data_IF_624221426664
#
_entry.id   IF_624221426664
#
_cell.length_a   1.000
_cell.length_b   1.000
_cell.length_c   1.000
_cell.angle_alpha   90.00
_cell.angle_beta   90.00
_cell.angle_gamma   90.00
#
_symmetry.space_group_name_H-M   'P 1'
#
loop_
_entity.id
_entity.type
_entity.pdbx_description
1 polymer ?
#
# COMPACT_ATOMS: atom_id res chain seq x y z
N UNK A 1 17.01 -22.22 11.66
CA UNK A 1 15.95 -21.89 12.07
C UNK A 1 16.11 -20.50 10.94
N UNK A 2 15.36 -20.25 9.81
CA UNK A 2 15.04 -19.30 9.36
C UNK A 2 13.59 -19.08 8.96
N UNK A 3 12.50 -18.38 9.87
CA UNK A 3 11.22 -18.40 9.30
C UNK A 3 10.58 -17.39 8.23
N UNK A 4 11.38 -18.05 6.60
CA UNK A 4 10.74 -17.64 5.28
C UNK A 4 9.36 -18.08 5.44
N UNK A 5 8.82 -17.23 5.77
CA UNK A 5 7.25 -17.25 5.62
C UNK A 5 7.35 -16.62 4.25
N UNK A 6 7.87 -17.11 3.25
CA UNK A 6 7.73 -17.34 1.55
C UNK A 6 6.26 -18.05 1.58
N UNK A 7 4.98 -17.64 2.11
CA UNK A 7 3.66 -18.31 1.67
C UNK A 7 3.36 -17.49 0.54
N UNK A 8 3.87 -16.96 -0.37
CA UNK A 8 3.51 -16.68 -1.85
C UNK A 8 2.24 -16.01 -1.51
N UNK A 9 1.92 -15.52 -0.38
CA UNK A 9 0.47 -14.90 -0.10
C UNK A 9 0.30 -13.89 -0.61
N UNK A 10 -1.00 -13.62 -1.34
CA UNK A 10 -1.09 -12.20 -1.73
C UNK A 10 -0.96 -11.34 -1.11
N UNK A 11 -0.64 -10.06 -1.76
CA UNK A 11 -0.94 -8.81 -0.38
C UNK A 11 -2.58 -8.83 -0.49
N UNK A 12 -2.77 -8.03 0.95
CA UNK A 12 -4.30 -8.06 1.08
C UNK A 12 -4.23 -6.58 1.03
N UNK A 13 -5.00 -6.09 0.85
CA UNK A 13 -4.72 -4.88 0.49
C UNK A 13 -6.24 -3.88 1.35
N UNK A 14 -6.24 -3.01 2.20
CA UNK A 14 -7.12 -2.10 3.12
C UNK A 14 -7.99 -1.40 2.08
N UNK A 15 -8.96 -1.82 1.72
CA UNK A 15 -9.96 -1.12 0.42
C UNK A 15 -11.33 -0.22 1.47
N UNK A 16 -10.84 0.22 1.52
CA UNK A 16 -12.41 1.52 2.29
C UNK A 16 -12.58 0.67 3.84
N UNK A 17 -11.81 0.35 4.94
CA UNK A 17 -12.03 -0.50 5.91
C UNK A 17 -12.12 -1.82 5.64
N UNK A 18 -12.27 -2.57 4.34
CA UNK A 18 -12.71 -3.94 3.97
C UNK A 18 -10.75 -4.79 3.22
N UNK A 19 -10.71 -6.02 3.95
CA UNK A 19 -9.71 -6.18 3.72
C UNK A 19 -9.87 -7.19 2.41
N UNK A 20 -8.95 -6.60 0.91
CA UNK A 20 -9.76 -7.33 -0.16
C UNK A 20 -8.50 -7.64 -0.20
N UNK A 21 -8.46 -8.84 -1.36
CA UNK A 21 -6.93 -9.27 -1.66
C UNK A 21 -6.90 -8.68 -3.24
N UNK A 22 -5.81 -8.65 -3.40
CA UNK A 22 -5.05 -7.76 -4.40
C UNK A 22 -4.88 -8.91 -5.55
N UNK A 23 -5.23 -10.15 -5.37
CA UNK A 23 -4.61 -11.44 -6.62
C UNK A 23 -3.00 -11.23 -6.88
N UNK A 24 -2.11 -10.60 -6.35
CA UNK A 24 -1.28 -10.04 -6.37
C UNK A 24 -0.03 -10.55 -5.36
N UNK A 25 1.00 -11.04 -5.74
CA UNK A 25 2.09 -11.12 -5.14
C UNK A 25 2.85 -10.22 -4.71
N UNK A 26 3.17 -9.09 -5.44
CA UNK A 26 4.14 -8.32 -5.45
C UNK A 26 2.60 -7.00 -5.93
N UNK A 27 2.39 -6.00 -5.03
CA UNK A 27 1.57 -4.81 -5.10
C UNK A 27 2.40 -4.06 -4.32
N UNK A 28 2.90 -2.55 -4.72
CA UNK A 28 3.53 -1.65 -3.82
C UNK A 28 2.70 -1.07 -3.23
N UNK A 29 2.16 0.02 -3.44
CA UNK A 29 1.16 0.91 -2.91
C UNK A 29 -0.26 1.01 -4.01
N UNK A 30 -1.49 1.42 -3.55
CA UNK A 30 -3.23 1.47 -4.16
C UNK A 30 -3.10 2.93 -3.89
N UNK A 31 -2.48 3.95 -5.14
CA UNK A 31 -3.78 5.03 -4.97
C UNK A 31 -5.07 5.27 -5.69
N UNK A 32 -5.71 5.93 -4.91
CA UNK A 32 -7.20 6.61 -5.61
C UNK A 32 -6.80 8.03 -6.32
N UNK A 33 -7.89 8.10 -7.03
CA UNK A 33 -8.18 9.24 -8.12
C UNK A 33 -7.69 10.84 -7.56
N UNK A 34 -6.83 11.35 -8.60
CA UNK A 34 -6.32 12.76 -7.68
C UNK A 34 -5.88 13.07 -6.24
N UNK A 35 -4.52 11.78 -6.11
CA UNK A 35 -3.70 11.68 -5.03
C UNK A 35 -2.23 12.53 -5.60
N UNK A 36 -2.33 12.95 -4.92
CA UNK A 36 -0.92 13.89 -5.07
C UNK A 36 0.22 13.22 -4.01
N UNK A 37 1.61 12.66 -4.20
CA UNK A 37 2.45 12.52 -3.48
C UNK A 37 3.59 13.68 -3.46
N UNK A 38 3.83 13.93 -2.47
CA UNK A 38 5.25 14.55 -1.94
C UNK A 38 6.43 13.81 -2.44
N UNK A 39 7.58 14.33 -2.63
CA UNK A 39 8.79 14.27 -2.77
C UNK A 39 9.28 13.65 -1.52
N UNK A 40 10.21 12.39 -1.55
CA UNK A 40 10.33 11.96 -1.02
C UNK A 40 9.50 10.93 0.13
N UNK A 41 7.99 10.61 -0.13
CA UNK A 41 7.15 10.00 0.57
C UNK A 41 6.95 8.28 0.40
N UNK A 42 7.49 7.44 1.08
CA UNK A 42 7.42 6.24 1.39
C UNK A 42 6.21 5.62 1.70
N UNK A 43 6.24 4.49 0.83
CA UNK A 43 4.67 4.10 0.81
C UNK A 43 4.96 2.34 1.13
N UNK A 44 4.79 1.52 1.61
CA UNK A 44 4.89 0.33 2.14
C UNK A 44 4.09 -0.71 1.16
N UNK A 45 4.43 -1.99 1.11
CA UNK A 45 3.88 -2.78 0.15
C UNK A 45 2.35 -3.03 0.65
N UNK A 46 1.11 -2.40 0.46
CA UNK A 46 -0.39 -3.00 0.64
C UNK A 46 -0.78 -1.32 0.97
N UNK A 47 0.01 -0.56 1.30
CA UNK A 47 -0.45 1.28 1.82
C UNK A 47 -1.81 1.14 0.36
N UNK A 48 -2.83 1.91 1.71
CA UNK A 48 -4.08 2.44 0.69
C UNK A 48 -3.84 3.65 0.49
N UNK A 49 -4.07 4.80 -0.14
CA UNK A 49 -4.37 6.39 -0.19
C UNK A 49 -5.53 6.48 -0.87
N UNK A 50 -6.27 7.00 0.12
CA UNK A 50 -7.80 7.45 -0.20
C UNK A 50 -7.66 8.46 -1.75
N UNK A 51 -8.76 8.44 -2.59
CA UNK A 51 -8.77 9.61 -3.28
C UNK A 51 -8.65 11.07 -3.07
N UNK A 52 -8.65 11.71 -3.71
CA UNK A 52 -8.57 13.12 -2.85
C UNK A 52 -7.45 13.37 -2.03
N UNK A 53 -6.87 12.53 -1.68
CA UNK A 53 -5.72 12.63 -0.91
C UNK A 53 -4.65 13.18 -1.27
N UNK A 54 -3.49 14.10 -0.42
CA UNK A 54 -2.45 14.45 -0.36
C UNK A 54 -1.44 13.99 0.39
N UNK A 55 -0.17 13.29 0.01
CA UNK A 55 0.76 13.11 1.28
C UNK A 55 1.83 14.15 1.23
N UNK A 56 2.36 14.32 2.28
CA UNK A 56 3.47 15.45 2.88
C UNK A 56 4.56 14.79 2.12
N UNK A 57 5.61 15.45 1.63
CA UNK A 57 6.80 15.27 1.73
C UNK A 57 7.47 15.11 2.68
N UNK A 58 8.23 13.67 2.43
CA UNK A 58 8.41 12.78 3.75
C UNK A 58 7.65 12.01 4.55
N UNK A 59 6.34 12.22 4.14
CA UNK A 59 5.18 11.30 5.22
C UNK A 59 4.98 9.69 4.76
N UNK A 60 5.29 8.83 5.75
CA UNK A 60 5.41 7.80 5.95
C UNK A 60 4.32 6.69 5.80
N UNK A 61 3.38 6.06 4.38
CA UNK A 61 1.79 5.81 4.03
C UNK A 61 2.79 3.95 4.93
N UNK A 62 1.71 3.61 5.92
CA UNK A 62 1.69 2.28 6.29
C UNK A 62 0.56 1.65 5.79
#
# INVERSE_FOLDING_TARGET
>A
MPNLRHDGANIKVKIKGTMVDSGRRKLGAIMGDNVHTGINSMLNVGSMIEPDTNVHPGEFVK
#
